data_IF_680999770118
#
_entry.id   IF_680999770118
#
_cell.length_a   1.000
_cell.length_b   1.000
_cell.length_c   1.000
_cell.angle_alpha   90.00
_cell.angle_beta   90.00
_cell.angle_gamma   90.00
#
_symmetry.space_group_name_H-M   'P 1'
#
loop_
_entity.id
_entity.type
_entity.pdbx_description
1 polymer ?
#
# COMPACT_ATOMS: atom_id res chain seq x y z
N UNK A 1 9.02 -63.40 8.62
CA UNK A 1 9.28 -64.37 10.00
C UNK A 1 9.99 -63.75 10.97
N UNK A 2 9.60 -63.04 11.76
CA UNK A 2 8.91 -63.23 12.74
C UNK A 2 9.93 -63.48 14.13
N UNK A 3 10.07 -62.11 14.96
CA UNK A 3 10.30 -62.46 16.71
C UNK A 3 10.82 -61.03 17.18
N UNK A 4 10.06 -60.27 17.33
CA UNK A 4 9.64 -60.57 18.66
C UNK A 4 10.33 -60.32 20.11
N UNK A 5 10.11 -59.14 20.67
CA UNK A 5 10.62 -58.74 21.96
C UNK A 5 11.38 -59.08 22.86
N UNK A 6 12.34 -58.12 23.53
CA UNK A 6 12.49 -57.81 24.72
C UNK A 6 13.41 -56.83 25.58
N UNK A 7 12.40 -55.52 25.50
CA UNK A 7 13.45 -54.44 26.62
C UNK A 7 11.70 -54.08 27.52
N UNK A 8 12.32 -54.14 28.96
CA UNK A 8 11.58 -53.82 29.94
C UNK A 8 11.81 -52.32 30.06
N UNK A 9 9.92 -51.66 30.33
CA UNK A 9 9.67 -50.53 30.83
C UNK A 9 10.13 -50.87 32.43
N UNK A 10 10.34 -49.55 32.96
CA UNK A 10 10.71 -49.14 34.21
C UNK A 10 9.67 -48.53 35.05
N UNK A 11 9.75 -48.82 36.15
CA UNK A 11 8.17 -48.83 36.96
C UNK A 11 7.96 -47.48 37.72
N UNK A 12 6.67 -47.22 37.54
CA UNK A 12 5.61 -46.48 38.08
C UNK A 12 5.73 -46.02 39.80
N UNK A 13 6.28 -44.91 39.77
CA UNK A 13 6.43 -44.18 41.44
C UNK A 13 5.22 -43.37 41.40
N UNK A 14 4.19 -43.62 41.89
CA UNK A 14 2.94 -43.08 42.83
C UNK A 14 3.02 -41.90 43.82
N UNK A 15 2.26 -40.70 43.84
CA UNK A 15 2.12 -39.80 45.01
C UNK A 15 3.01 -39.09 45.37
N UNK A 16 3.09 -37.91 45.46
CA UNK A 16 2.51 -36.85 46.42
C UNK A 16 1.67 -35.28 46.02
N UNK A 17 0.41 -35.45 46.60
CA UNK A 17 -0.72 -34.50 46.12
C UNK A 17 0.08 -33.23 47.50
N UNK A 18 0.52 -32.40 47.19
CA UNK A 18 0.43 -31.01 47.75
C UNK A 18 -0.10 -30.10 47.32
N UNK A 19 -1.34 -29.57 47.94
CA UNK A 19 -2.29 -28.69 48.25
C UNK A 19 -1.85 -27.33 48.70
N UNK A 20 -2.16 -26.51 48.37
CA UNK A 20 -2.15 -24.52 48.57
C UNK A 20 -1.14 -24.09 47.75
N UNK A 21 -1.40 -22.93 47.36
CA UNK A 21 -2.11 -22.00 47.50
C UNK A 21 -2.23 -20.91 46.08
N UNK A 22 -3.40 -20.31 45.76
CA UNK A 22 -3.44 -18.40 45.64
C UNK A 22 -2.81 -17.98 44.46
N UNK A 23 -3.65 -17.92 43.06
CA UNK A 23 -3.40 -17.15 42.09
C UNK A 23 -4.71 -16.62 41.86
N UNK A 24 -5.37 -15.46 42.16
CA UNK A 24 -7.10 -14.98 42.15
C UNK A 24 -6.55 -14.63 40.72
N UNK A 25 -7.67 -15.01 39.73
CA UNK A 25 -7.41 -14.64 38.28
C UNK A 25 -7.72 -12.83 38.09
N UNK A 26 -6.48 -12.20 37.83
CA UNK A 26 -6.34 -11.37 37.00
C UNK A 26 -6.92 -11.27 35.42
N UNK A 27 -8.47 -10.93 35.61
CA UNK A 27 -9.02 -10.10 34.32
C UNK A 27 -8.32 -10.04 32.97
N UNK A 28 -8.58 -10.50 31.63
CA UNK A 28 -7.24 -9.76 30.30
C UNK A 28 -7.84 -8.09 30.35
N UNK A 29 -6.62 -7.08 31.01
CA UNK A 29 -7.15 -5.98 31.00
C UNK A 29 -7.12 -5.28 29.24
N UNK A 30 -8.28 -5.52 28.94
CA UNK A 30 -8.19 -4.82 27.67
C UNK A 30 -7.79 -3.37 27.24
N UNK A 31 -6.38 -3.65 26.69
CA UNK A 31 -5.58 -2.29 26.26
C UNK A 31 -7.01 -1.11 25.37
N UNK A 32 -6.18 -0.04 25.62
CA UNK A 32 -6.98 1.08 25.25
C UNK A 32 -7.01 1.23 24.06
N UNK A 33 -8.36 0.86 23.21
CA UNK A 33 -8.19 0.94 21.53
C UNK A 33 -7.64 2.67 21.39
N UNK A 34 -6.64 2.87 21.02
CA UNK A 34 -6.21 3.54 19.95
C UNK A 34 -7.37 3.82 18.59
N UNK A 35 -7.80 5.35 19.08
CA UNK A 35 -8.56 5.78 17.65
C UNK A 35 -7.69 5.81 16.48
N UNK A 36 -8.30 4.71 16.01
CA UNK A 36 -7.66 4.87 14.25
C UNK A 36 -7.53 6.20 13.63
N UNK A 37 -6.73 6.20 12.47
CA UNK A 37 -6.01 7.22 11.85
C UNK A 37 -7.47 7.20 11.16
N UNK A 38 -8.18 8.52 11.28
CA UNK A 38 -9.89 9.01 10.99
C UNK A 38 -9.84 8.65 9.31
N UNK A 39 -10.66 7.40 9.44
CA UNK A 39 -11.08 7.94 7.80
C UNK A 39 -11.06 8.36 6.90
N UNK A 40 -10.78 9.52 6.41
CA UNK A 40 -10.35 10.72 5.55
C UNK A 40 -11.55 10.59 4.92
N UNK A 41 -13.04 11.03 4.55
CA UNK A 41 -13.90 11.30 3.84
C UNK A 41 -13.05 11.16 1.67
N UNK A 42 -13.57 9.83 1.73
CA UNK A 42 -13.08 10.01 0.02
C UNK A 42 -14.46 10.72 -0.58
N UNK A 43 -14.41 11.92 -0.61
CA UNK A 43 -15.16 13.19 -1.00
C UNK A 43 -14.06 14.08 -1.78
N UNK A 44 -14.11 13.95 -3.13
CA UNK A 44 -13.07 15.47 -3.97
C UNK A 44 -13.83 16.49 -3.37
N UNK A 45 -12.51 17.34 -3.01
CA UNK A 45 -13.16 18.79 -2.33
C UNK A 45 -13.61 19.31 -3.23
N UNK A 46 -15.19 19.33 -3.11
CA UNK A 46 -16.08 20.53 -4.50
C UNK A 46 -15.46 21.52 -4.40
N UNK A 47 -15.16 22.06 -5.69
CA UNK A 47 -14.89 23.06 -6.19
C UNK A 47 -15.92 23.98 -6.00
N UNK A 48 -15.79 24.93 -4.68
CA UNK A 48 -16.69 26.20 -4.30
C UNK A 48 -16.18 26.92 -4.60
N UNK A 49 -17.30 27.97 -5.18
CA UNK A 49 -16.73 29.36 -5.53
C UNK A 49 -15.66 30.30 -4.62
N UNK A 50 -15.79 30.00 -3.45
CA UNK A 50 -14.23 30.59 -2.48
C UNK A 50 -12.86 29.94 -2.24
N UNK A 51 -12.42 29.18 -3.30
CA UNK A 51 -11.18 28.63 -3.62
C UNK A 51 -10.34 29.11 -4.11
N UNK A 52 -9.48 30.28 -3.81
CA UNK A 52 -8.43 30.65 -4.45
C UNK A 52 -7.24 29.88 -4.74
N UNK A 53 -7.17 30.23 -5.94
CA UNK A 53 -6.15 29.66 -6.99
C UNK A 53 -4.97 30.29 -6.77
N UNK A 54 -3.63 29.68 -6.25
CA UNK A 54 -2.45 29.98 -6.65
C UNK A 54 -1.69 30.62 -7.89
N UNK A 55 -0.53 31.09 -8.07
CA UNK A 55 -0.03 31.78 -9.59
C UNK A 55 0.43 30.33 -9.90
N UNK A 56 -0.38 30.31 -11.33
CA UNK A 56 0.20 28.84 -12.24
C UNK A 56 -0.62 27.86 -12.19
N UNK A 57 -1.65 27.67 -11.39
CA UNK A 57 -3.08 27.15 -11.61
C UNK A 57 -3.49 26.70 -13.05
N UNK A 58 -3.46 27.65 -13.83
CA UNK A 58 -4.07 27.57 -15.21
C UNK A 58 -3.44 26.63 -16.01
N UNK A 59 -2.06 26.48 -15.49
CA UNK A 59 -1.18 25.28 -16.75
C UNK A 59 -1.49 24.16 -16.50
N UNK A 60 -1.35 23.91 -15.43
CA UNK A 60 -1.53 22.40 -14.97
C UNK A 60 -3.41 21.64 -14.28
N UNK A 61 -4.18 22.69 -14.51
CA UNK A 61 -5.08 22.64 -14.27
C UNK A 61 -5.88 21.60 -15.62
N UNK A 62 -5.75 21.64 -16.80
CA UNK A 62 -6.52 20.67 -17.86
C UNK A 62 -5.83 19.31 -17.97
N UNK A 63 -5.10 19.35 -17.75
CA UNK A 63 -4.14 17.85 -17.13
C UNK A 63 -4.19 17.18 -16.04
N UNK A 64 -4.94 17.85 -14.54
CA UNK A 64 -5.51 17.27 -13.81
C UNK A 64 -6.93 17.00 -13.86
N UNK A 65 -7.41 18.20 -14.51
CA UNK A 65 -8.87 17.76 -14.51
C UNK A 65 -8.96 16.51 -15.61
N UNK A 66 -8.34 16.20 -16.65
CA UNK A 66 -8.12 14.96 -17.80
C UNK A 66 -8.06 13.91 -16.88
N UNK A 67 -7.03 13.55 -15.87
CA UNK A 67 -6.41 12.56 -15.23
C UNK A 67 -7.75 12.55 -14.05
N UNK A 68 -8.33 13.26 -13.64
CA UNK A 68 -9.70 13.23 -12.53
C UNK A 68 -10.81 12.73 -13.51
N UNK A 69 -11.12 13.32 -14.78
CA UNK A 69 -12.36 12.41 -15.50
C UNK A 69 -12.22 10.87 -15.86
N UNK A 70 -10.63 10.53 -16.19
CA UNK A 70 -10.00 9.36 -15.83
C UNK A 70 -9.58 8.25 -15.07
N UNK A 71 -10.09 9.18 -13.52
CA UNK A 71 -10.13 7.91 -12.46
C UNK A 71 -11.92 7.88 -12.40
N UNK A 72 -12.77 8.61 -12.03
CA UNK A 72 -14.25 8.48 -12.12
C UNK A 72 -14.59 7.58 -13.52
N UNK A 73 -13.99 7.81 -13.98
CA UNK A 73 -14.45 6.52 -15.59
C UNK A 73 -14.09 5.25 -15.10
N UNK A 74 -12.72 5.59 -14.86
CA UNK A 74 -12.11 3.73 -14.46
C UNK A 74 -13.06 2.89 -12.65
N UNK A 75 -13.50 3.95 -12.19
CA UNK A 75 -14.10 3.49 -11.00
C UNK A 75 -15.53 3.44 -11.17
N UNK A 76 -16.34 3.76 -12.23
CA UNK A 76 -17.52 3.69 -12.73
C UNK A 76 -17.47 2.36 -14.03
N UNK A 77 -15.91 2.01 -14.53
CA UNK A 77 -16.04 1.05 -15.55
C UNK A 77 -16.61 -0.12 -14.98
N UNK A 78 -17.46 -1.38 -16.08
CA UNK A 78 -18.16 -2.38 -15.23
C UNK A 78 -16.44 -3.21 -15.38
N UNK A 79 -16.72 -4.50 -14.80
CA UNK A 79 -15.37 -5.10 -14.04
C UNK A 79 -16.01 -6.87 -14.58
N UNK A 80 -16.78 -6.70 -16.25
CA UNK A 80 -16.98 -8.14 -16.54
C UNK A 80 -16.07 -8.21 -17.58
N UNK A 81 -15.62 -9.94 -17.63
CA UNK A 81 -14.21 -10.58 -17.90
C UNK A 81 -13.00 -10.15 -17.51
N UNK A 82 -13.21 -9.49 -16.54
CA UNK A 82 -11.42 -9.21 -15.81
C UNK A 82 -11.42 -9.80 -14.85
N UNK A 83 -10.24 -10.18 -14.23
CA UNK A 83 -9.87 -10.72 -13.04
C UNK A 83 -10.05 -9.59 -11.89
N UNK A 84 -10.73 -10.22 -10.95
CA UNK A 84 -11.12 -9.51 -9.49
C UNK A 84 -9.83 -8.47 -9.38
N UNK A 85 -9.08 -8.80 -8.93
CA UNK A 85 -7.58 -7.95 -9.28
C UNK A 85 -7.71 -6.73 -9.95
N UNK A 86 -7.55 -7.30 -11.14
CA UNK A 86 -7.42 -6.03 -12.81
C UNK A 86 -8.07 -5.24 -12.77
N UNK A 87 -9.51 -5.37 -12.31
CA UNK A 87 -10.46 -4.05 -12.27
C UNK A 87 -9.84 -3.05 -11.40
N UNK A 88 -9.54 -2.81 -10.46
CA UNK A 88 -8.75 -1.75 -9.56
C UNK A 88 -7.14 -1.43 -10.47
N UNK A 89 -6.43 -2.00 -11.40
CA UNK A 89 -5.50 -1.80 -11.65
C UNK A 89 -4.83 -0.30 -12.70
N UNK A 90 -6.52 0.13 -13.39
CA UNK A 90 -6.42 1.65 -13.95
C UNK A 90 -6.28 2.74 -12.90
N UNK A 91 -7.30 1.85 -11.34
CA UNK A 91 -7.22 3.04 -10.13
C UNK A 91 -5.70 3.32 -9.89
N UNK A 92 -4.72 2.68 -9.86
CA UNK A 92 -3.40 2.73 -9.39
C UNK A 92 -2.61 3.02 -9.94
N UNK A 93 -3.09 2.93 -11.57
CA UNK A 93 -2.34 3.63 -12.69
C UNK A 93 -2.57 5.29 -12.91
N UNK A 94 -3.92 5.85 -12.78
CA UNK A 94 -3.93 7.10 -12.73
C UNK A 94 -3.74 7.55 -11.48
N UNK A 95 -3.60 7.30 -10.94
CA UNK A 95 -2.85 7.96 -9.05
C UNK A 95 -1.52 7.85 -9.16
N UNK A 96 -0.90 6.88 -9.47
CA UNK A 96 0.67 7.10 -9.76
C UNK A 96 0.62 7.95 -10.65
N UNK A 97 -0.18 7.58 -11.96
CA UNK A 97 0.39 8.91 -13.33
C UNK A 97 0.03 10.47 -12.78
N UNK A 98 -0.55 10.27 -12.15
CA UNK A 98 -1.08 12.11 -11.36
C UNK A 98 -0.21 12.16 -10.33
N UNK A 99 -0.11 11.35 -9.13
CA UNK A 99 1.22 11.84 -8.29
C UNK A 99 2.67 12.63 -8.97
N UNK A 100 2.86 11.46 -10.29
CA UNK A 100 4.17 11.73 -10.85
C UNK A 100 4.35 13.07 -11.93
N UNK A 101 2.99 13.16 -12.48
CA UNK A 101 2.93 14.43 -13.34
C UNK A 101 3.29 15.66 -12.08
N UNK A 102 2.67 15.89 -11.22
CA UNK A 102 3.39 16.87 -9.94
C UNK A 102 4.58 16.81 -9.80
N UNK A 103 5.03 15.40 -9.02
CA UNK A 103 6.79 15.55 -8.84
C UNK A 103 7.47 15.60 -10.15
N UNK A 104 7.43 15.50 -10.89
CA UNK A 104 8.16 15.94 -11.84
C UNK A 104 7.93 17.48 -12.47
N UNK A 105 6.84 17.93 -12.29
CA UNK A 105 6.46 19.46 -12.12
C UNK A 105 7.47 19.94 -11.52
N UNK A 106 7.46 19.83 -10.06
CA UNK A 106 8.13 20.66 -9.14
C UNK A 106 9.45 20.42 -8.99
N UNK A 107 9.86 18.58 -8.51
CA UNK A 107 11.53 18.31 -8.24
C UNK A 107 12.59 18.29 -9.49
N UNK A 108 11.63 18.13 -10.58
CA UNK A 108 12.47 18.11 -11.86
C UNK A 108 12.28 19.09 -12.59
N UNK A 109 11.71 19.62 -13.07
CA UNK A 109 11.14 20.92 -14.11
C UNK A 109 11.16 22.11 -13.60
N UNK A 110 10.97 22.08 -12.24
CA UNK A 110 10.83 23.11 -11.25
C UNK A 110 9.60 24.49 -11.90
N UNK A 111 8.46 24.17 -12.60
CA UNK A 111 7.56 24.79 -13.33
C UNK A 111 6.45 25.36 -12.73
N UNK A 112 6.56 24.89 -11.80
CA UNK A 112 5.47 25.15 -10.60
C UNK A 112 6.05 25.84 -9.05
N UNK A 113 5.37 26.55 -8.29
CA UNK A 113 5.41 27.36 -6.74
C UNK A 113 5.56 26.33 -6.25
N UNK A 114 5.96 26.30 -5.01
CA UNK A 114 5.96 25.53 -3.57
C UNK A 114 4.80 25.28 -3.19
N UNK A 115 3.84 27.00 -3.02
CA UNK A 115 2.37 27.41 -3.10
C UNK A 115 1.61 26.78 -3.81
N UNK A 116 1.61 26.41 -5.14
CA UNK A 116 1.06 25.80 -5.95
C UNK A 116 1.01 24.09 -5.56
N UNK A 117 2.44 23.91 -5.43
CA UNK A 117 2.88 21.93 -5.38
C UNK A 117 1.70 22.20 -3.75
N UNK A 118 2.19 22.45 -2.86
CA UNK A 118 1.50 22.44 -1.72
C UNK A 118 -0.08 22.31 -1.23
N UNK A 119 -0.57 23.11 -2.32
CA UNK A 119 -1.85 23.25 -2.10
C UNK A 119 -2.29 22.06 -3.43
N UNK A 120 -2.03 21.81 -4.40
CA UNK A 120 -2.41 20.56 -5.00
C UNK A 120 -2.07 19.02 -4.22
N UNK A 121 -1.61 19.44 -2.94
CA UNK A 121 -1.27 17.85 -2.18
C UNK A 121 -2.36 18.16 -1.20
N UNK A 122 -2.97 19.12 -0.56
CA UNK A 122 -3.91 19.34 0.13
C UNK A 122 -5.10 19.12 -0.21
N UNK A 123 -5.85 19.16 -2.10
CA UNK A 123 -6.94 19.23 -2.57
C UNK A 123 -6.82 17.75 -2.85
N UNK A 124 -5.91 16.80 -2.19
CA UNK A 124 -5.82 15.49 -2.98
C UNK A 124 -5.55 15.14 -4.19
N UNK A 125 -4.70 16.55 -5.31
CA UNK A 125 -4.17 15.74 -6.47
C UNK A 125 -3.15 15.35 -6.57
N UNK A 126 -2.79 14.68 -5.97
CA UNK A 126 -1.84 13.27 -5.52
C UNK A 126 -1.24 13.15 -4.42
N UNK A 127 -0.80 12.04 -4.06
CA UNK A 127 -0.72 11.17 -3.25
C UNK A 127 0.85 11.42 -2.45
N UNK A 128 0.57 12.47 -1.34
CA UNK A 128 1.70 12.68 -0.69
C UNK A 128 3.07 11.53 -0.09
N UNK A 129 2.00 10.28 0.20
CA UNK A 129 2.90 9.49 1.31
C UNK A 129 3.58 8.61 -0.31
N UNK A 130 3.02 8.22 -1.37
CA UNK A 130 3.88 7.53 -2.61
C UNK A 130 5.07 9.06 -2.66
N UNK A 131 4.75 10.15 -2.87
CA UNK A 131 5.57 11.09 -3.33
C UNK A 131 7.07 10.87 -2.41
N UNK A 132 6.48 10.96 -0.73
CA UNK A 132 7.63 10.92 0.34
C UNK A 132 8.52 9.47 0.03
N UNK A 133 7.49 8.30 -0.61
CA UNK A 133 8.59 7.25 -0.77
C UNK A 133 9.77 7.47 -2.25
N UNK A 134 8.71 8.51 -3.15
CA UNK A 134 9.75 8.39 -4.21
C UNK A 134 11.82 9.07 -4.29
N UNK A 135 11.32 10.02 -2.98
CA UNK A 135 12.46 10.78 -2.53
C UNK A 135 13.37 10.12 -1.95
N UNK A 136 12.99 8.89 -1.54
CA UNK A 136 14.00 7.57 -0.96
C UNK A 136 14.92 6.79 -1.90
N UNK A 137 15.58 6.34 -1.69
CA UNK A 137 17.12 5.93 -2.38
C UNK A 137 16.56 4.25 -2.38
N UNK A 138 16.38 3.97 -3.73
CA UNK A 138 15.64 3.04 -4.41
C UNK A 138 14.04 2.78 -4.55
N UNK A 139 13.24 3.55 -4.43
CA UNK A 139 11.86 4.00 -4.49
C UNK A 139 11.28 4.73 -5.11
N UNK A 140 12.68 5.48 -6.32
CA UNK A 140 12.33 6.51 -7.02
C UNK A 140 11.33 6.04 -8.12
N UNK A 141 10.74 4.50 -8.33
CA UNK A 141 10.26 4.15 -9.40
C UNK A 141 9.11 3.42 -8.99
N UNK A 142 8.83 3.56 -7.91
CA UNK A 142 7.95 3.15 -6.79
C UNK A 142 6.44 3.08 -7.40
N UNK A 143 5.68 1.53 -7.95
CA UNK A 143 4.43 1.91 -8.54
C UNK A 143 3.37 2.23 -7.76
N UNK A 144 3.34 1.54 -6.60
CA UNK A 144 2.23 2.29 -5.25
C UNK A 144 2.39 1.52 -4.24
N UNK A 145 1.87 2.11 -2.84
CA UNK A 145 2.29 2.07 -1.67
C UNK A 145 1.93 0.54 -0.71
N UNK A 146 1.08 -0.52 -1.60
CA UNK A 146 0.74 -1.86 -1.05
C UNK A 146 1.69 -2.42 -1.74
N UNK A 147 2.67 -2.34 -2.70
CA UNK A 147 3.51 -3.10 -3.00
C UNK A 147 4.38 -3.18 -2.01
N UNK A 148 4.79 -2.51 -1.54
CA UNK A 148 6.07 -2.19 0.06
C UNK A 148 4.99 -2.54 1.12
N UNK A 149 4.51 -2.74 1.48
CA UNK A 149 2.77 -2.92 2.16
C UNK A 149 3.43 -4.60 2.79
N UNK A 150 4.09 -4.85 3.77
CA UNK A 150 4.40 -5.97 4.35
C UNK A 150 3.30 -6.93 4.69
N UNK A 151 2.16 -5.77 5.49
CA UNK A 151 0.93 -7.23 6.03
C UNK A 151 -0.37 -7.14 4.66
N UNK A 152 0.16 -6.62 3.98
CA UNK A 152 -0.48 -7.02 2.12
C UNK A 152 -0.41 -8.08 1.13
N UNK A 153 0.45 -8.80 2.04
CA UNK A 153 1.25 -9.91 1.76
C UNK A 153 1.63 -11.37 2.79
N UNK A 154 0.89 -12.69 1.93
CA UNK A 154 0.78 -13.73 2.90
C UNK A 154 2.60 -13.63 3.98
N UNK A 155 3.39 -13.38 3.17
CA UNK A 155 4.83 -13.89 4.03
C UNK A 155 5.52 -12.73 4.54
N UNK A 156 4.76 -11.78 4.60
CA UNK A 156 5.13 -10.58 5.14
C UNK A 156 6.64 -9.89 4.85
N UNK A 157 6.60 -9.76 3.37
CA UNK A 157 7.57 -9.72 2.16
C UNK A 157 7.03 -8.40 1.15
N UNK A 158 7.35 -7.95 0.78
CA UNK A 158 7.80 -6.99 -0.55
C UNK A 158 6.42 -7.29 -1.86
N UNK A 159 6.23 -7.26 -2.18
CA UNK A 159 5.44 -7.38 -3.66
C UNK A 159 6.88 -7.81 -4.88
N UNK A 160 6.49 -9.01 -5.85
CA UNK A 160 7.74 -9.82 -6.57
C UNK A 160 7.62 -8.36 -7.81
N UNK A 161 7.12 -7.37 -8.14
CA UNK A 161 7.09 -6.19 -8.32
C UNK A 161 8.58 -5.24 -8.03
N UNK A 162 8.47 -5.71 -6.97
CA UNK A 162 10.19 -4.61 -6.19
C UNK A 162 10.86 -5.57 -6.14
N UNK A 163 11.45 -6.91 -7.03
CA UNK A 163 12.42 -8.01 -6.85
C UNK A 163 13.15 -7.07 -8.55
N UNK A 164 14.45 -6.61 -8.28
CA UNK A 164 15.08 -6.16 -9.70
C UNK A 164 14.90 -7.54 -10.88
N UNK A 165 14.74 -7.14 -12.20
CA UNK A 165 14.28 -8.19 -13.06
C UNK A 165 16.00 -9.20 -13.19
N UNK A 166 17.19 -9.02 -13.06
CA UNK A 166 18.21 -9.86 -13.31
C UNK A 166 18.25 -10.91 -11.84
N UNK A 167 17.59 -10.95 -10.91
CA UNK A 167 16.98 -11.44 -9.92
C UNK A 167 15.62 -12.81 -9.95
N UNK A 168 14.99 -12.17 -10.90
CA UNK A 168 13.70 -12.97 -11.26
C UNK A 168 13.87 -14.19 -12.26
N UNK A 169 13.32 -15.30 -11.50
CA UNK A 169 13.22 -16.60 -12.27
C UNK A 169 12.12 -15.94 -13.41
N UNK A 170 11.48 -15.28 -13.68
CA UNK A 170 10.15 -14.62 -14.16
C UNK A 170 10.19 -13.49 -15.34
N UNK A 171 10.91 -13.34 -16.14
CA UNK A 171 10.83 -11.90 -16.91
C UNK A 171 9.99 -11.24 -17.20
N UNK A 172 8.66 -11.67 -17.14
CA UNK A 172 7.41 -10.63 -17.61
C UNK A 172 6.63 -11.32 -16.21
N UNK A 173 6.47 -9.82 -14.93
CA UNK A 173 5.78 -10.25 -14.42
C UNK A 173 4.19 -9.04 -14.43
N UNK A 174 2.91 -9.51 -14.25
CA UNK A 174 2.49 -8.41 -13.54
C UNK A 174 1.99 -8.69 -11.88
N UNK A 175 2.05 -7.72 -11.69
CA UNK A 175 1.42 -7.33 -10.13
C UNK A 175 0.49 -7.86 -9.70
N UNK A 176 -0.17 -8.30 -8.82
CA UNK A 176 -1.61 -8.81 -8.81
C UNK A 176 -2.23 -7.51 -8.05
N UNK A 177 -1.52 -6.36 -7.37
CA UNK A 177 -2.16 -5.40 -6.66
C UNK A 177 -2.54 -3.93 -7.77
N UNK A 178 -1.66 -3.77 -8.70
CA UNK A 178 -1.50 -2.70 -9.46
C UNK A 178 -1.31 -3.08 -11.06
N UNK A 179 -0.79 -4.01 -11.27
CA UNK A 179 -0.38 -4.69 -12.66
C UNK A 179 0.62 -3.94 -13.04
N UNK A 180 1.56 -3.59 -12.79
CA UNK A 180 3.11 -3.25 -13.07
C UNK A 180 3.95 -4.57 -13.10
N UNK A 181 4.53 -4.04 -14.42
CA UNK A 181 5.90 -5.24 -14.47
C UNK A 181 7.39 -5.08 -13.95
N UNK A 182 7.21 -4.37 -12.76
CA UNK A 182 8.46 -4.37 -12.25
C UNK A 182 9.06 -2.85 -11.60
N UNK A 183 9.26 -2.34 -10.97
CA UNK A 183 9.08 -0.94 -9.64
C UNK A 183 10.24 -1.12 -8.91
N UNK A 184 11.30 -1.99 -8.88
CA UNK A 184 12.48 -1.41 -8.73
C UNK A 184 13.27 -0.56 -9.34
N UNK A 185 14.20 0.15 -8.93
CA UNK A 185 14.02 1.64 -9.29
C UNK A 185 16.06 1.35 -9.96
N UNK A 186 16.63 0.01 -9.76
CA UNK A 186 17.66 -0.54 -10.72
C UNK A 186 17.47 -1.13 -12.19
N UNK A 187 16.41 -1.26 -12.20
CA UNK A 187 15.80 -1.60 -13.45
C UNK A 187 15.09 -0.95 -14.83
#
# INVERSE_FOLDING_TARGET
>A
MSSSSLYRSPPRLHANRRHRAGVTGAAPTQSPAHPGPGRRSIMPKIKTSGVKYPDGWELIEPTLSELHSKMREAENDPHDGKRKCEALWPIFKINHQRSRYLYDLYYNRKEISKELYEFCLDQDHADRNLIAKWKKQGYERLCCLRCIQTRDHNFVTTCVCRVPKHLREEQVIECVHCGCKGCASGD
#
